data_IF_870426363109
#
_entry.id   IF_870426363109
#
_cell.length_a   1.000
_cell.length_b   1.000
_cell.length_c   1.000
_cell.angle_alpha   90.00
_cell.angle_beta   90.00
_cell.angle_gamma   90.00
#
_symmetry.space_group_name_H-M   'P 1'
#
loop_
_entity.id
_entity.type
_entity.pdbx_description
1 polymer ?
#
# COMPACT_ATOMS: atom_id res chain seq x y z
N UNK A 1 -18.72 -20.79 -4.82
CA UNK A 1 -18.35 -21.91 -4.69
C UNK A 1 -16.99 -22.18 -4.14
N UNK A 2 -16.37 -22.34 -3.03
CA UNK A 2 -14.91 -22.65 -2.24
C UNK A 2 -13.68 -23.10 -3.06
N UNK A 3 -12.86 -22.73 -3.01
CA UNK A 3 -11.43 -23.38 -3.66
C UNK A 3 -10.81 -23.91 -2.85
N UNK A 4 -10.18 -24.89 -2.76
CA UNK A 4 -9.08 -26.05 -2.32
C UNK A 4 -7.96 -26.42 -2.72
N UNK A 5 -7.13 -27.22 -1.85
CA UNK A 5 -5.78 -27.37 -2.56
C UNK A 5 -5.51 -28.49 -2.16
N UNK A 6 -4.87 -29.33 -3.51
CA UNK A 6 -5.05 -30.78 -2.76
C UNK A 6 -3.10 -31.26 -3.02
N UNK A 7 -2.69 -32.25 -2.83
CA UNK A 7 -1.44 -32.49 -3.21
C UNK A 7 -1.61 -33.99 -3.66
N UNK A 8 -1.05 -34.18 -4.47
CA UNK A 8 -0.77 -35.72 -5.17
C UNK A 8 0.94 -36.01 -5.00
N UNK A 9 0.95 -37.06 -4.99
CA UNK A 9 2.87 -37.48 -4.41
C UNK A 9 3.27 -37.65 -6.15
N UNK A 10 2.92 -37.99 -6.86
CA UNK A 10 3.44 -37.94 -8.39
C UNK A 10 3.22 -36.57 -9.21
N UNK A 11 2.33 -36.02 -9.44
CA UNK A 11 1.72 -34.37 -10.54
C UNK A 11 2.38 -33.21 -9.71
N UNK A 12 2.09 -33.40 -7.97
CA UNK A 12 2.06 -32.12 -7.56
C UNK A 12 0.55 -31.62 -6.55
N UNK A 13 0.82 -30.05 -6.55
CA UNK A 13 0.15 -29.50 -6.44
C UNK A 13 -1.24 -28.99 -6.94
N UNK A 14 -2.55 -28.96 -6.75
CA UNK A 14 -3.47 -28.76 -8.04
C UNK A 14 -4.80 -28.07 -6.80
N UNK A 15 -5.33 -27.14 -7.41
CA UNK A 15 -6.24 -26.48 -6.92
C UNK A 15 -7.56 -26.97 -7.39
N UNK A 16 -9.29 -27.00 -6.84
CA UNK A 16 -10.25 -27.70 -7.62
C UNK A 16 -11.45 -26.65 -6.57
N UNK A 17 -12.46 -26.73 -7.80
CA UNK A 17 -13.85 -25.88 -6.93
C UNK A 17 -14.82 -27.27 -6.19
N UNK A 18 -14.83 -27.22 -4.86
CA UNK A 18 -15.57 -28.14 -4.39
C UNK A 18 -16.97 -27.73 -3.42
N UNK A 19 -17.41 -28.61 -2.87
CA UNK A 19 -18.50 -28.47 -2.23
C UNK A 19 -18.04 -28.39 -0.93
N UNK A 20 -18.17 -27.66 0.34
CA UNK A 20 -17.84 -27.46 1.19
C UNK A 20 -18.30 -28.49 2.37
N UNK A 21 -19.13 -29.48 2.00
CA UNK A 21 -19.63 -30.58 2.34
C UNK A 21 -18.84 -32.12 1.69
N UNK A 22 -18.07 -31.88 0.80
CA UNK A 22 -17.08 -32.72 0.32
C UNK A 22 -15.63 -32.47 0.70
N UNK A 23 -15.40 -31.07 1.20
CA UNK A 23 -13.87 -30.76 1.54
C UNK A 23 -13.06 -31.76 2.48
N UNK A 24 -13.38 -32.86 3.29
CA UNK A 24 -12.57 -33.10 3.89
C UNK A 24 -12.28 -34.65 3.14
N UNK A 25 -12.65 -35.10 1.75
CA UNK A 25 -12.65 -36.15 1.01
C UNK A 25 -11.64 -36.14 0.13
N UNK A 26 -10.71 -37.08 -0.02
CA UNK A 26 -9.69 -37.23 -1.22
C UNK A 26 -9.97 -37.25 -2.35
N UNK A 27 -9.73 -36.35 -3.45
CA UNK A 27 -9.74 -35.92 -4.73
C UNK A 27 -8.67 -36.96 -5.56
N UNK A 28 -9.37 -37.61 -6.61
CA UNK A 28 -8.36 -37.90 -7.64
C UNK A 28 -7.67 -37.04 -8.67
N UNK A 29 -6.22 -37.02 -8.88
CA UNK A 29 -5.51 -36.25 -9.33
C UNK A 29 -5.94 -36.35 -10.93
N UNK A 30 -6.49 -34.67 -11.41
CA UNK A 30 -7.10 -34.69 -12.89
C UNK A 30 -5.82 -35.13 -14.09
N UNK A 31 -4.16 -35.57 -13.38
CA UNK A 31 -3.35 -36.19 -14.24
C UNK A 31 -3.08 -37.07 -14.18
N UNK A 32 -2.89 -38.01 -13.13
CA UNK A 32 -3.04 -39.20 -13.31
C UNK A 32 -4.19 -40.21 -12.49
N UNK A 33 -5.20 -39.53 -12.11
CA UNK A 33 -6.10 -40.29 -11.21
C UNK A 33 -5.38 -40.72 -9.89
N UNK A 34 -4.29 -40.88 -9.36
CA UNK A 34 -4.01 -41.12 -7.56
C UNK A 34 -4.93 -40.85 -6.91
N UNK A 35 -4.90 -40.95 -5.61
CA UNK A 35 -5.87 -40.65 -4.56
C UNK A 35 -5.09 -39.05 -3.75
N UNK A 36 -5.28 -38.02 -3.70
CA UNK A 36 -4.88 -36.66 -3.65
C UNK A 36 -5.53 -36.42 -2.08
N UNK A 37 -4.30 -35.62 -0.95
CA UNK A 37 -5.09 -35.14 0.04
C UNK A 37 -5.58 -33.82 0.12
N UNK A 38 -6.49 -33.30 0.63
CA UNK A 38 -6.01 -31.80 0.57
C UNK A 38 -4.74 -31.31 1.46
N UNK A 39 -4.84 -29.94 1.03
CA UNK A 39 -3.73 -29.53 1.94
C UNK A 39 -4.51 -28.07 2.65
N UNK A 40 -4.04 -27.50 3.76
CA UNK A 40 -4.37 -26.95 4.42
C UNK A 40 -3.04 -26.01 4.47
N UNK A 41 -3.04 -25.16 4.08
CA UNK A 41 -2.19 -23.89 3.54
C UNK A 41 -1.81 -22.79 4.59
N UNK A 42 -1.30 -22.10 4.75
CA UNK A 42 -1.50 -20.92 6.00
C UNK A 42 -2.08 -19.99 5.55
N UNK A 43 -2.90 -19.14 6.44
CA UNK A 43 -4.00 -17.92 5.51
C UNK A 43 -3.33 -17.08 5.96
N UNK A 44 -3.51 -15.91 4.67
CA UNK A 44 -2.83 -14.74 4.54
C UNK A 44 -3.19 -13.97 5.51
N UNK A 45 -1.92 -13.49 6.24
CA UNK A 45 -2.29 -12.78 7.85
C UNK A 45 -1.83 -11.64 7.82
N UNK A 46 -2.31 -10.32 8.15
CA UNK A 46 -1.84 -9.36 7.83
C UNK A 46 -1.03 -8.54 9.36
N UNK A 47 0.13 -9.24 8.98
CA UNK A 47 0.99 -9.25 10.21
C UNK A 47 1.45 -7.90 10.12
N UNK A 48 1.27 -7.25 9.16
CA UNK A 48 1.93 -5.55 9.37
C UNK A 48 0.68 -4.53 9.52
N UNK A 49 0.85 -3.70 10.38
CA UNK A 49 -0.10 -2.57 10.75
C UNK A 49 -0.41 -1.73 9.64
N UNK A 50 -1.72 -1.37 9.86
CA UNK A 50 -2.18 -0.59 8.78
C UNK A 50 -1.46 0.63 8.45
N UNK A 51 -0.91 1.37 9.23
CA UNK A 51 -0.21 2.43 8.89
C UNK A 51 1.24 2.15 8.38
N UNK A 52 1.89 1.06 8.47
CA UNK A 52 3.28 1.23 8.13
C UNK A 52 2.75 -0.15 6.62
N UNK A 53 1.91 -0.36 6.48
CA UNK A 53 1.28 -1.24 4.97
C UNK A 53 0.83 0.00 4.31
N UNK A 54 0.20 1.06 4.28
CA UNK A 54 0.05 2.51 3.80
C UNK A 54 1.37 3.14 3.20
N UNK A 55 1.72 3.24 4.53
CA UNK A 55 3.31 3.66 4.11
C UNK A 55 4.25 3.07 3.06
N UNK A 56 4.36 2.02 3.31
CA UNK A 56 5.22 1.21 2.51
C UNK A 56 4.28 1.53 0.84
N UNK A 57 3.08 1.15 0.79
CA UNK A 57 2.42 1.29 -0.80
C UNK A 57 2.75 2.56 -1.00
N UNK A 58 2.45 3.74 -0.21
CA UNK A 58 2.70 4.74 -0.65
C UNK A 58 4.28 5.02 -1.47
N UNK A 59 5.03 4.86 -0.73
CA UNK A 59 6.38 4.84 -0.96
C UNK A 59 6.51 3.91 -2.08
N UNK A 60 6.48 2.79 -2.56
CA UNK A 60 6.55 1.82 -3.82
C UNK A 60 5.70 2.87 -4.79
N UNK A 61 4.63 3.55 -4.53
CA UNK A 61 3.82 4.47 -5.29
C UNK A 61 4.88 5.32 -5.94
N UNK A 62 5.05 6.08 -5.19
CA UNK A 62 6.30 7.09 -5.52
C UNK A 62 7.58 7.10 -5.91
N UNK A 63 8.30 5.54 -5.69
CA UNK A 63 9.16 5.26 -6.50
C UNK A 63 8.94 4.72 -7.68
N UNK A 64 8.12 4.29 -8.02
CA UNK A 64 7.98 3.77 -9.90
C UNK A 64 7.02 5.05 -10.39
N UNK A 65 5.85 5.35 -10.30
CA UNK A 65 4.93 6.21 -10.60
C UNK A 65 4.98 7.86 -9.38
N UNK A 66 5.57 8.61 -9.31
CA UNK A 66 5.55 9.74 -8.65
C UNK A 66 5.07 11.00 -9.19
N UNK A 67 3.80 11.22 -8.13
CA UNK A 67 2.55 12.31 -8.77
C UNK A 67 3.34 13.53 -8.43
N UNK A 68 3.41 14.37 -9.46
CA UNK A 68 3.66 15.92 -9.21
C UNK A 68 2.74 16.85 -8.49
N UNK A 69 2.58 16.77 -7.46
CA UNK A 69 1.73 17.94 -7.19
C UNK A 69 1.72 19.39 -7.17
N UNK A 70 0.96 19.99 -8.26
CA UNK A 70 1.70 21.21 -8.36
C UNK A 70 1.02 22.13 -7.70
N UNK A 71 1.71 22.86 -6.62
CA UNK A 71 1.60 23.71 -5.89
C UNK A 71 0.42 24.79 -6.69
N UNK A 72 -0.18 25.26 -6.03
CA UNK A 72 -1.20 26.39 -6.27
C UNK A 72 -0.25 27.54 -5.63
N UNK A 73 -0.58 28.85 -5.81
CA UNK A 73 0.54 30.02 -5.00
C UNK A 73 0.16 29.84 -4.15
N UNK A 74 -1.43 29.42 -2.99
CA UNK A 74 -1.53 29.80 -2.20
C UNK A 74 -0.42 28.43 -1.15
N UNK A 75 0.38 27.61 -1.88
CA UNK A 75 1.03 26.99 -0.77
C UNK A 75 0.16 25.40 -0.59
N UNK A 76 -1.49 24.97 -0.64
CA UNK A 76 -2.22 24.12 -0.39
C UNK A 76 -1.99 22.66 -1.30
N UNK A 77 -1.95 22.10 -1.31
CA UNK A 77 -1.95 20.50 -1.63
C UNK A 77 -3.29 19.69 -2.00
N UNK A 78 -4.11 21.11 -2.62
CA UNK A 78 -4.94 20.59 -3.38
C UNK A 78 -6.30 20.08 -1.95
N UNK A 79 -6.18 20.17 -1.17
CA UNK A 79 -7.14 19.52 -0.06
C UNK A 79 -8.30 20.43 0.13
N UNK A 80 -8.44 21.64 -0.52
CA UNK A 80 -9.06 22.40 -0.23
C UNK A 80 -9.23 24.00 -1.08
N UNK A 81 -10.75 24.16 -1.18
CA UNK A 81 -11.00 25.07 -3.04
C UNK A 81 -10.37 26.67 -2.46
N UNK A 82 -9.14 26.86 -2.60
CA UNK A 82 -9.21 28.16 -1.99
C UNK A 82 -10.04 29.08 -3.03
N UNK A 83 -11.35 29.66 -2.66
CA UNK A 83 -12.18 30.79 -2.68
C UNK A 83 -11.39 32.17 -3.32
N UNK A 84 -11.24 32.58 -3.93
CA UNK A 84 -10.36 33.83 -4.43
C UNK A 84 -11.51 35.29 -4.06
N UNK A 85 -11.93 35.12 -2.63
CA UNK A 85 -13.30 36.22 -2.28
C UNK A 85 -12.58 36.14 -0.74
N UNK A 86 -11.71 37.47 -0.47
CA UNK A 86 -11.28 37.93 0.60
C UNK A 86 -11.53 37.73 2.08
N UNK A 87 -10.91 37.27 2.84
CA UNK A 87 -10.97 38.07 4.33
C UNK A 87 -8.94 37.73 4.69
N UNK A 88 -8.57 38.69 5.05
CA UNK A 88 -7.54 38.98 5.16
C UNK A 88 -7.37 38.46 6.80
N UNK A 89 -6.58 37.09 6.97
CA UNK A 89 -6.17 36.91 8.48
C UNK A 89 -4.51 36.88 8.72
N UNK A 90 -3.76 38.28 9.21
CA UNK A 90 -2.29 38.59 9.71
C UNK A 90 -1.63 37.25 9.59
N UNK A 91 -0.99 37.30 8.79
CA UNK A 91 0.60 36.34 9.09
C UNK A 91 1.37 37.41 9.37
N UNK A 92 1.72 37.54 10.59
CA UNK A 92 3.22 38.06 11.13
C UNK A 92 4.40 37.43 10.55
N UNK A 93 5.04 38.75 9.81
CA UNK A 93 5.96 39.43 9.21
C UNK A 93 7.27 38.63 10.07
N UNK A 94 8.04 37.48 9.84
CA UNK A 94 9.46 37.45 10.66
C UNK A 94 10.12 37.20 8.96
N UNK A 95 10.95 38.54 8.92
CA UNK A 95 12.17 39.37 8.61
C UNK A 95 13.21 37.53 8.32
N UNK A 96 13.10 37.36 7.06
CA UNK A 96 14.03 36.56 6.27
C UNK A 96 15.60 37.02 6.57
N UNK A 97 16.20 36.36 6.81
CA UNK A 97 18.16 36.72 7.01
C UNK A 97 18.38 35.55 5.81
N UNK A 98 18.72 36.17 4.87
CA UNK A 98 19.44 35.44 3.63
C UNK A 98 20.90 34.81 4.45
N UNK A 99 20.38 33.22 3.84
CA UNK A 99 21.43 32.54 3.88
C UNK A 99 21.20 31.48 2.50
N UNK A 100 22.03 31.01 1.45
CA UNK A 100 21.27 30.24 0.24
C UNK A 100 21.92 29.13 0.96
N UNK A 101 21.41 28.30 1.86
CA UNK A 101 22.00 27.00 2.04
C UNK A 101 21.04 25.81 1.97
N UNK A 102 20.70 24.96 1.82
CA UNK A 102 19.84 23.47 1.99
C UNK A 102 19.83 23.32 3.34
N UNK A 103 18.57 23.88 4.29
CA UNK A 103 18.58 23.30 5.09
C UNK A 103 17.53 22.14 5.42
N UNK A 104 17.77 21.29 6.10
CA UNK A 104 16.71 19.96 7.17
C UNK A 104 15.17 20.91 7.14
N UNK A 105 14.41 20.40 6.34
CA UNK A 105 13.04 20.74 7.02
C UNK A 105 12.53 20.17 8.12
N UNK A 106 12.30 20.82 8.95
CA UNK A 106 12.07 20.67 10.38
C UNK A 106 10.30 20.73 10.35
N UNK A 107 9.69 20.60 9.17
CA UNK A 107 8.32 20.19 9.30
C UNK A 107 7.79 19.18 9.87
N UNK A 108 6.71 18.63 10.99
CA UNK A 108 6.34 17.43 11.48
C UNK A 108 5.81 16.40 10.37
N UNK A 109 5.96 16.72 9.05
CA UNK A 109 5.89 15.90 8.14
C UNK A 109 6.60 15.94 7.24
N UNK A 110 7.79 16.74 7.18
CA UNK A 110 9.16 16.33 6.46
C UNK A 110 9.69 14.97 6.93
N UNK A 111 10.57 14.15 5.94
CA UNK A 111 10.74 12.93 6.06
C UNK A 111 12.55 13.61 6.44
N UNK A 112 13.39 12.88 7.42
CA UNK A 112 14.80 13.24 7.74
C UNK A 112 15.66 13.94 6.85
N UNK A 113 15.63 13.39 5.38
CA UNK A 113 16.53 13.38 4.12
C UNK A 113 16.20 14.35 3.08
N UNK A 114 15.27 15.29 3.66
CA UNK A 114 14.03 16.28 3.18
C UNK A 114 15.05 17.39 2.97
N UNK A 115 15.97 17.92 2.48
CA UNK A 115 16.33 19.45 2.65
C UNK A 115 15.58 20.30 1.32
N UNK A 116 15.55 21.54 2.04
CA UNK A 116 14.82 22.79 1.28
C UNK A 116 15.49 23.94 1.16
N UNK A 117 14.92 24.73 0.34
CA UNK A 117 15.45 26.39 0.04
C UNK A 117 15.17 27.01 1.17
#
# INVERSE_FOLDING_TARGET
MPLYDYHCEECGSFTEIRKMSESDLNMECPSCGASSERVITAPQLAILGKAQRSAYERNEKSAHEPKMARRSSCGCNGTHTCSTSGKSSKSKEKTAAKTNGFEMQTKKTARPWMLGH
#
